data_IF_184368760065
#
_entry.id   IF_184368760065
#
_cell.length_a   1.000
_cell.length_b   1.000
_cell.length_c   1.000
_cell.angle_alpha   90.00
_cell.angle_beta   90.00
_cell.angle_gamma   90.00
#
_symmetry.space_group_name_H-M   'P 1'
#
loop_
_entity.id
_entity.type
_entity.pdbx_description
1 polymer ?
#
# COMPACT_ATOMS: atom_id res chain seq x y z
N UNK A 1 55.80 -11.46 27.10
CA UNK A 1 54.90 -10.31 25.85
C UNK A 1 55.39 -10.82 24.96
N UNK A 2 54.30 -11.09 23.96
CA UNK A 2 54.63 -11.21 22.07
C UNK A 2 55.10 -10.16 21.39
N UNK A 3 56.39 -10.39 21.26
CA UNK A 3 57.41 -9.10 20.21
C UNK A 3 56.22 -9.31 19.04
N UNK A 4 55.89 -8.01 18.85
CA UNK A 4 55.03 -8.34 17.34
C UNK A 4 56.52 -7.46 16.70
N UNK A 5 56.17 -8.58 15.38
CA UNK A 5 56.83 -7.76 14.18
C UNK A 5 56.45 -6.61 13.45
N UNK A 6 57.14 -5.77 13.33
CA UNK A 6 56.92 -4.58 12.87
C UNK A 6 57.08 -4.34 10.93
N UNK A 7 57.87 -5.65 10.25
CA UNK A 7 58.41 -5.84 9.17
C UNK A 7 56.96 -5.57 8.28
N UNK A 8 57.31 -4.09 7.43
CA UNK A 8 55.92 -3.91 6.41
C UNK A 8 55.32 -5.01 5.58
N UNK A 9 54.14 -5.10 5.92
CA UNK A 9 53.06 -6.24 5.74
C UNK A 9 53.18 -6.11 3.91
N UNK A 10 53.24 -7.38 3.27
CA UNK A 10 52.97 -7.87 2.04
C UNK A 10 52.27 -7.33 1.20
N UNK A 11 50.83 -7.48 1.87
CA UNK A 11 49.57 -6.68 1.33
C UNK A 11 49.11 -5.61 2.16
N UNK A 12 48.43 -4.05 1.29
CA UNK A 12 48.38 -3.47 2.26
C UNK A 12 46.99 -3.49 2.37
N UNK A 13 46.49 -2.90 3.30
CA UNK A 13 44.46 -3.55 3.01
C UNK A 13 44.28 -1.93 2.97
N UNK A 14 43.37 -2.24 1.68
CA UNK A 14 43.16 -1.12 0.76
C UNK A 14 41.35 -0.83 1.31
N UNK A 15 40.94 0.54 1.14
CA UNK A 15 39.45 0.76 1.58
C UNK A 15 38.40 0.09 0.79
N UNK A 16 38.46 -0.53 -0.48
CA UNK A 16 37.38 -1.94 -0.82
C UNK A 16 37.55 -2.67 -0.04
N UNK A 17 38.83 -3.58 0.70
CA UNK A 17 38.60 -5.04 1.14
C UNK A 17 37.90 -4.21 2.38
N UNK A 18 37.64 -3.41 3.17
CA UNK A 18 37.43 -2.52 4.49
C UNK A 18 35.70 -2.26 4.04
N UNK A 19 35.35 -1.87 3.12
CA UNK A 19 33.75 -1.84 2.50
C UNK A 19 33.37 -3.11 2.79
N UNK A 20 33.87 -4.15 1.57
CA UNK A 20 33.73 -5.40 1.17
C UNK A 20 33.58 -6.66 2.83
N UNK A 21 34.48 -6.08 3.73
CA UNK A 21 34.61 -7.06 4.86
C UNK A 21 32.74 -6.71 5.88
N UNK A 22 32.91 -4.82 6.32
CA UNK A 22 31.96 -4.64 6.60
C UNK A 22 30.34 -4.64 5.87
N UNK A 23 30.38 -4.88 4.42
CA UNK A 23 29.49 -5.55 3.86
C UNK A 23 28.82 -7.09 4.37
N UNK A 24 29.89 -7.77 4.17
CA UNK A 24 29.67 -9.23 4.34
C UNK A 24 29.61 -9.20 5.95
N UNK A 25 30.13 -8.84 6.79
CA UNK A 25 29.28 -8.61 8.10
C UNK A 25 28.20 -8.53 8.58
N UNK A 26 27.69 -6.90 8.20
CA UNK A 26 26.69 -6.41 8.44
C UNK A 26 25.14 -7.15 7.16
N UNK A 27 25.60 -8.23 6.18
CA UNK A 27 24.64 -9.13 5.32
C UNK A 27 24.68 -10.26 6.17
N UNK A 28 25.56 -10.52 7.26
CA UNK A 28 25.96 -12.04 8.02
C UNK A 28 24.76 -11.69 9.19
N UNK A 29 25.00 -10.66 9.84
CA UNK A 29 23.99 -10.18 10.78
C UNK A 29 22.76 -10.06 10.56
N UNK A 30 22.46 -9.57 9.44
CA UNK A 30 21.24 -9.36 8.98
C UNK A 30 20.55 -10.80 8.77
N UNK A 31 21.28 -11.60 8.40
CA UNK A 31 21.13 -12.57 8.44
C UNK A 31 20.56 -13.70 9.53
N UNK A 32 21.30 -13.74 10.96
CA UNK A 32 21.41 -13.76 11.73
C UNK A 32 20.24 -13.67 12.80
N UNK A 33 19.62 -12.27 12.69
CA UNK A 33 18.35 -11.93 13.45
C UNK A 33 17.08 -11.61 12.51
N UNK A 34 17.48 -13.18 11.93
CA UNK A 34 16.17 -13.46 11.24
C UNK A 34 15.48 -14.18 12.38
N UNK A 35 14.14 -13.81 12.69
CA UNK A 35 13.10 -14.24 13.26
C UNK A 35 12.45 -15.74 13.15
N UNK A 36 12.56 -16.82 14.12
CA UNK A 36 12.47 -17.93 13.68
C UNK A 36 11.40 -18.00 13.11
N UNK A 37 11.10 -19.30 12.11
CA UNK A 37 9.47 -19.30 11.25
C UNK A 37 8.54 -19.90 12.49
N UNK A 38 7.62 -18.89 12.98
CA UNK A 38 6.66 -19.65 13.54
C UNK A 38 6.00 -19.95 12.93
N UNK A 39 5.21 -21.60 13.01
CA UNK A 39 3.97 -22.34 11.95
C UNK A 39 3.18 -21.80 13.26
N UNK A 40 1.75 -21.13 13.05
CA UNK A 40 0.31 -20.55 13.23
C UNK A 40 0.26 -22.19 13.42
N UNK A 41 -0.18 -23.00 14.75
CA UNK A 41 -1.24 -23.89 14.78
C UNK A 41 -2.55 -24.22 15.11
N UNK A 42 -3.24 -23.09 15.86
CA UNK A 42 -4.35 -22.60 16.69
C UNK A 42 -5.22 -21.72 15.97
N UNK A 43 -6.39 -21.60 16.55
CA UNK A 43 -7.07 -20.47 16.61
C UNK A 43 -6.89 -19.24 17.52
N UNK A 44 -6.44 -19.71 18.41
CA UNK A 44 -6.06 -18.81 19.82
C UNK A 44 -4.78 -18.05 18.99
N UNK A 45 -3.87 -18.72 18.67
CA UNK A 45 -2.33 -18.36 18.36
C UNK A 45 -2.80 -17.53 17.14
N UNK A 46 -3.64 -17.60 15.93
CA UNK A 46 -3.82 -16.47 14.96
C UNK A 46 -4.21 -15.50 15.52
N UNK A 47 -5.50 -15.20 16.26
CA UNK A 47 -6.01 -14.64 17.17
C UNK A 47 -4.71 -13.49 17.79
N UNK A 48 -4.01 -14.06 18.36
CA UNK A 48 -2.74 -13.40 19.39
C UNK A 48 -1.64 -12.49 18.31
N UNK A 49 -1.81 -13.47 17.25
CA UNK A 49 -0.50 -13.01 16.00
C UNK A 49 -1.56 -11.76 15.19
N UNK A 50 -2.59 -11.84 15.41
CA UNK A 50 -3.80 -10.81 14.57
C UNK A 50 -3.82 -9.64 15.34
N UNK A 51 -3.47 -9.71 16.62
CA UNK A 51 -3.94 -8.53 17.76
C UNK A 51 -2.59 -8.34 17.93
N UNK A 52 -1.85 -8.93 17.54
CA UNK A 52 -0.14 -8.19 18.27
C UNK A 52 -0.18 -7.55 16.59
N UNK A 53 -0.19 -7.92 15.80
CA UNK A 53 0.23 -7.19 14.47
C UNK A 53 -0.94 -6.40 13.70
N UNK A 54 -1.88 -6.06 14.63
CA UNK A 54 -3.00 -4.74 14.42
C UNK A 54 -1.98 -3.82 15.68
N UNK A 55 -1.13 -4.32 16.46
CA UNK A 55 -0.93 -3.39 17.55
C UNK A 55 0.39 -2.48 16.92
N UNK A 56 1.34 -3.36 16.09
CA UNK A 56 1.97 -2.67 15.61
C UNK A 56 1.78 -1.32 14.47
N UNK A 57 0.62 -1.78 13.81
CA UNK A 57 0.29 -0.81 12.94
C UNK A 57 -0.15 0.29 13.22
N UNK A 58 -1.05 0.02 14.47
CA UNK A 58 -2.29 1.32 15.08
C UNK A 58 -0.63 2.18 15.82
N UNK A 59 0.05 1.47 16.37
CA UNK A 59 1.45 1.85 16.67
C UNK A 59 2.50 3.21 15.79
N UNK A 60 2.22 2.07 14.80
CA UNK A 60 3.08 3.17 13.69
C UNK A 60 1.81 4.68 12.93
N UNK A 61 0.93 4.00 12.69
CA UNK A 61 -0.17 5.07 12.43
C UNK A 61 -0.28 5.99 13.55
N UNK A 62 0.32 6.18 15.07
CA UNK A 62 0.20 6.69 15.74
C UNK A 62 1.58 7.81 16.05
N UNK A 63 2.64 6.87 15.50
CA UNK A 63 4.28 7.41 16.05
C UNK A 63 4.60 7.95 14.30
N UNK A 64 4.19 7.79 13.29
CA UNK A 64 4.37 8.43 12.03
C UNK A 64 3.74 9.74 12.11
N UNK A 65 4.01 10.88 11.80
CA UNK A 65 3.07 11.95 11.37
C UNK A 65 1.69 11.47 11.06
N UNK A 66 0.96 11.91 11.65
CA UNK A 66 -1.06 11.05 11.15
C UNK A 66 -1.02 11.40 9.17
N UNK A 67 -0.32 12.11 8.69
CA UNK A 67 0.19 11.99 7.49
C UNK A 67 0.59 10.74 6.77
N UNK A 68 1.01 9.62 7.37
CA UNK A 68 1.59 8.79 6.53
C UNK A 68 0.96 7.58 5.77
N UNK A 69 -0.02 8.26 4.56
CA UNK A 69 -0.79 7.25 4.05
C UNK A 69 -0.49 5.54 3.85
N UNK A 70 0.79 5.75 3.41
CA UNK A 70 1.42 4.19 3.08
C UNK A 70 1.28 3.72 4.46
N UNK A 71 1.59 3.70 5.69
CA UNK A 71 1.04 2.81 7.06
C UNK A 71 -0.23 1.93 6.56
N UNK A 72 -1.56 2.70 6.26
CA UNK A 72 -2.61 2.43 6.02
C UNK A 72 -2.47 1.53 5.06
N UNK A 73 -2.14 1.68 4.00
CA UNK A 73 -2.37 0.93 3.03
C UNK A 73 -1.70 -0.23 2.88
N UNK A 74 -0.25 -0.21 3.73
CA UNK A 74 0.41 -1.53 4.28
C UNK A 74 -1.06 -2.23 5.06
N UNK A 75 -1.37 -1.80 6.02
CA UNK A 75 -2.65 -2.17 7.50
C UNK A 75 -3.77 -2.70 6.53
N UNK A 76 -4.26 -1.75 5.52
CA UNK A 76 -5.23 -2.20 4.35
C UNK A 76 -5.17 -3.83 4.09
N UNK A 77 -4.01 -3.79 3.14
CA UNK A 77 -3.94 -4.88 2.52
C UNK A 77 -3.32 -6.35 3.54
N UNK A 78 -2.76 -5.70 4.65
CA UNK A 78 -2.45 -7.59 5.43
C UNK A 78 -3.71 -7.28 6.05
N UNK A 79 -5.08 -6.67 6.42
CA UNK A 79 -6.31 -7.17 6.57
C UNK A 79 -6.76 -7.65 5.52
N UNK A 80 -6.59 -7.02 4.32
CA UNK A 80 -7.20 -7.89 2.98
C UNK A 80 -6.44 -9.52 2.78
N UNK A 81 -5.46 -9.91 2.90
CA UNK A 81 -4.51 -11.05 3.60
C UNK A 81 -5.14 -12.07 4.41
N UNK A 82 -5.81 -11.30 5.49
CA UNK A 82 -6.74 -12.23 6.23
C UNK A 82 -7.76 -12.21 6.09
N UNK A 83 -8.57 -11.57 5.18
CA UNK A 83 -9.96 -12.35 4.67
C UNK A 83 -10.91 -11.04 5.73
N UNK A 84 -10.21 -10.35 6.12
CA UNK A 84 -11.09 -9.24 6.99
C UNK A 84 -11.49 -7.75 6.54
N UNK A 85 -12.66 -8.24 5.40
CA UNK A 85 -12.74 -6.97 4.38
C UNK A 85 -13.52 -5.77 4.99
N UNK A 86 -13.88 -5.96 6.11
CA UNK A 86 -14.50 -5.14 6.88
C UNK A 86 -13.55 -4.21 8.02
N UNK A 87 -12.98 -4.41 8.05
CA UNK A 87 -11.93 -4.63 8.69
C UNK A 87 -10.60 -3.25 7.43
N UNK A 88 -10.23 -3.73 6.50
CA UNK A 88 -9.84 -2.94 5.14
C UNK A 88 -10.27 -2.30 5.15
N UNK A 89 -12.08 -2.12 4.78
CA UNK A 89 -13.12 -1.02 4.72
C UNK A 89 -12.55 0.20 6.11
N UNK A 90 -12.78 -0.34 6.95
CA UNK A 90 -12.92 1.09 8.05
C UNK A 90 -11.02 1.68 7.98
N UNK A 91 -10.22 0.83 7.82
CA UNK A 91 -8.92 1.22 7.58
C UNK A 91 -9.03 2.42 6.20
N UNK A 92 -9.22 2.02 4.87
CA UNK A 92 -9.01 2.96 3.76
C UNK A 92 -10.41 3.95 4.67
N UNK A 93 -11.52 4.03 5.00
CA UNK A 93 -12.20 5.22 5.67
C UNK A 93 -11.29 6.03 6.67
N UNK A 94 -10.61 5.54 6.96
CA UNK A 94 -10.00 6.42 7.96
C UNK A 94 -8.40 7.20 7.83
N UNK A 95 -7.52 6.36 6.51
CA UNK A 95 -6.91 7.10 5.73
C UNK A 95 -7.75 8.25 5.07
N UNK A 96 -8.96 8.29 4.32
CA UNK A 96 -9.86 8.93 3.75
C UNK A 96 -10.00 10.31 4.82
N UNK A 97 -10.74 9.73 5.82
CA UNK A 97 -9.92 11.40 7.17
C UNK A 97 -9.37 12.26 7.10
N UNK A 98 -7.84 11.34 6.88
CA UNK A 98 -6.65 11.64 7.00
C UNK A 98 -6.32 13.03 5.60
N UNK A 99 -6.91 12.18 4.61
CA UNK A 99 -6.30 13.16 3.09
C UNK A 99 -6.93 12.41 2.22
N UNK A 100 -8.22 12.75 2.02
CA UNK A 100 -9.09 12.72 0.87
C UNK A 100 -9.24 13.00 0.03
N UNK A 101 -8.07 14.31 -0.62
CA UNK A 101 -7.39 14.92 -1.64
C UNK A 101 -6.43 14.20 -2.51
N UNK A 102 -6.09 13.39 -1.64
CA UNK A 102 -5.15 12.14 -2.78
C UNK A 102 -5.76 10.71 -3.21
N UNK A 103 -5.58 11.62 -4.41
CA UNK A 103 -6.71 10.40 -5.46
C UNK A 103 -6.01 9.19 -5.27
N UNK A 104 -4.29 8.71 -5.52
CA UNK A 104 -4.36 7.70 -5.02
C UNK A 104 -4.82 6.29 -3.91
N UNK A 105 -5.16 7.36 -3.02
CA UNK A 105 -5.79 6.20 -1.67
C UNK A 105 -7.13 6.22 -2.65
N UNK A 106 -8.01 6.75 -3.04
CA UNK A 106 -8.90 6.39 -4.02
C UNK A 106 -8.74 5.21 -4.63
N UNK A 107 -7.95 5.57 -5.67
CA UNK A 107 -7.37 4.24 -6.71
C UNK A 107 -7.13 2.97 -5.75
N UNK A 108 -6.39 2.96 -4.81
CA UNK A 108 -6.11 1.87 -4.19
C UNK A 108 -7.39 1.08 -3.09
N UNK A 109 -8.14 2.15 -2.60
CA UNK A 109 -9.57 1.33 -2.09
C UNK A 109 -10.27 0.77 -3.14
N UNK A 110 -10.66 1.39 -4.22
CA UNK A 110 -11.89 0.89 -4.94
C UNK A 110 -11.05 0.00 -5.76
N UNK A 111 -9.99 -0.69 -6.29
CA UNK A 111 -9.35 -1.52 -6.60
C UNK A 111 -8.91 -3.14 -5.60
N UNK A 112 -9.38 -2.39 -4.31
CA UNK A 112 -9.67 -3.50 -3.47
C UNK A 112 -10.41 -4.07 -3.30
N UNK A 113 -11.63 -2.97 -3.72
CA UNK A 113 -13.12 -3.56 -4.02
C UNK A 113 -13.46 -4.25 -4.70
N UNK A 114 -12.91 -3.79 -5.91
CA UNK A 114 -12.86 -5.01 -7.24
C UNK A 114 -12.27 -6.31 -6.88
N UNK A 115 -10.64 -6.19 -6.46
CA UNK A 115 -10.08 -7.71 -6.58
C UNK A 115 -10.96 -8.40 -5.33
N UNK A 116 -11.67 -8.17 -4.82
CA UNK A 116 -12.56 -8.52 -3.75
C UNK A 116 -13.85 -9.01 -4.52
N UNK A 117 -14.11 -8.93 -5.75
CA UNK A 117 -15.58 -8.93 -6.27
C UNK A 117 -16.59 -7.74 -5.41
N UNK A 118 -16.37 -7.20 -4.69
CA UNK A 118 -17.31 -6.58 -3.58
C UNK A 118 -17.61 -5.04 -5.04
N UNK A 119 -19.05 -5.45 -5.89
CA UNK A 119 -18.81 -4.54 -7.05
C UNK A 119 -19.61 -2.89 -6.34
N UNK A 120 -20.81 -3.62 -5.81
CA UNK A 120 -21.06 -2.43 -5.48
C UNK A 120 -21.02 -1.35 -4.44
N UNK A 121 -19.90 -1.76 -3.64
CA UNK A 121 -18.93 -0.99 -2.84
C UNK A 121 -18.40 -0.24 -3.61
N UNK A 122 -17.27 -1.02 -4.39
CA UNK A 122 -16.15 -0.42 -5.59
C UNK A 122 -17.01 0.66 -6.54
N UNK A 123 -18.31 0.56 -7.03
CA UNK A 123 -19.15 2.07 -7.24
C UNK A 123 -19.46 3.03 -6.77
N UNK A 124 -19.60 2.64 -5.55
CA UNK A 124 -19.80 3.76 -4.63
C UNK A 124 -18.65 4.74 -3.75
N UNK A 125 -17.56 3.51 -4.18
CA UNK A 125 -16.16 4.42 -3.64
C UNK A 125 -15.77 5.05 -4.85
N UNK A 126 -15.84 4.59 -6.11
CA UNK A 126 -15.65 5.26 -7.38
C UNK A 126 -16.67 6.67 -7.46
N UNK A 127 -17.83 6.90 -7.26
CA UNK A 127 -19.00 7.82 -7.26
C UNK A 127 -18.65 9.24 -6.18
N UNK A 128 -18.35 8.52 -4.93
CA UNK A 128 -17.55 9.28 -4.06
C UNK A 128 -16.25 10.58 -4.17
N UNK A 129 -15.23 9.30 -5.00
CA UNK A 129 -14.22 9.54 -5.95
C UNK A 129 -14.34 10.71 -6.49
N UNK A 130 -15.27 10.30 -7.47
CA UNK A 130 -15.06 11.63 -8.73
C UNK A 130 -16.25 13.33 -8.09
N UNK A 131 -16.83 12.54 -6.70
CA UNK A 131 -17.79 13.93 -7.08
C UNK A 131 -16.43 14.48 -5.94
N UNK A 132 -15.60 14.46 -5.15
CA UNK A 132 -14.76 14.80 -4.67
C UNK A 132 -13.43 15.39 -5.20
N UNK A 133 -12.89 14.74 -6.13
CA UNK A 133 -11.91 15.21 -7.38
C UNK A 133 -12.30 14.73 -8.50
N UNK A 134 -13.42 16.03 -8.74
CA UNK A 134 -13.43 15.85 -10.29
C UNK A 134 -12.43 16.26 -11.07
N UNK A 135 -11.27 16.86 -11.00
CA UNK A 135 -10.64 17.44 -11.44
C UNK A 135 -9.47 16.28 -12.16
N UNK A 136 -9.55 15.26 -11.29
CA UNK A 136 -8.62 14.07 -11.87
C UNK A 136 -9.13 13.22 -12.79
N UNK A 137 -8.88 13.49 -13.77
CA UNK A 137 -9.45 12.31 -14.93
C UNK A 137 -9.17 10.93 -15.09
N UNK A 138 -8.08 10.45 -13.97
CA UNK A 138 -7.75 8.81 -14.03
C UNK A 138 -8.97 8.22 -13.20
N UNK A 139 -9.71 8.82 -12.13
CA UNK A 139 -10.93 8.60 -11.64
C UNK A 139 -11.57 8.29 -12.52
N UNK A 140 -12.26 8.91 -13.68
CA UNK A 140 -13.58 9.32 -14.24
C UNK A 140 -13.18 7.97 -14.97
N UNK A 141 -11.85 7.96 -16.01
CA UNK A 141 -11.67 6.82 -17.22
C UNK A 141 -11.95 5.55 -16.08
N UNK A 142 -10.97 5.19 -15.07
CA UNK A 142 -11.23 3.83 -14.02
C UNK A 142 -12.11 3.35 -13.92
N UNK A 143 -13.29 4.71 -13.60
CA UNK A 143 -14.95 4.25 -13.27
C UNK A 143 -15.77 4.00 -14.55
N UNK A 144 -15.58 4.66 -15.39
CA UNK A 144 -15.95 3.88 -17.04
C UNK A 144 -15.45 2.64 -17.08
N UNK A 145 -14.58 2.95 -17.21
CA UNK A 145 -13.59 0.88 -17.61
C UNK A 145 -14.18 0.50 -16.84
N UNK A 146 -14.58 0.41 -15.60
CA UNK A 146 -15.27 -0.56 -14.66
C UNK A 146 -16.39 -0.99 -15.16
N UNK A 147 -17.23 0.29 -15.34
CA UNK A 147 -19.04 -0.54 -16.23
C UNK A 147 -18.84 -1.14 -17.55
N UNK A 148 -17.37 -0.55 -18.18
CA UNK A 148 -17.53 -1.40 -19.51
C UNK A 148 -17.10 -2.71 -19.28
N UNK A 149 -16.10 -3.05 -18.03
CA UNK A 149 -15.76 -4.65 -17.94
C UNK A 149 -16.68 -5.09 -17.34
N UNK A 150 -17.76 -4.88 -16.81
CA UNK A 150 -19.29 -5.01 -16.46
C UNK A 150 -20.02 -5.55 -17.08
N UNK A 151 -20.02 -4.82 -18.42
CA UNK A 151 -21.11 -4.90 -19.64
C UNK A 151 -22.20 -3.80 -19.62
N UNK A 152 -21.79 -3.00 -18.17
CA UNK A 152 -22.81 -1.98 -18.60
C UNK A 152 -22.52 -0.73 -19.46
N UNK A 153 -22.64 -0.86 -20.82
CA UNK A 153 -22.30 0.28 -21.70
C UNK A 153 -23.44 1.28 -21.29
N UNK A 154 -25.14 1.06 -20.77
CA UNK A 154 -25.71 2.66 -20.28
C UNK A 154 -25.20 3.07 -19.41
N UNK A 155 -24.79 2.80 -18.51
CA UNK A 155 -23.77 3.12 -16.99
C UNK A 155 -22.71 3.94 -17.16
N UNK A 156 -21.96 3.46 -18.48
CA UNK A 156 -20.74 3.87 -18.29
C UNK A 156 -21.06 5.14 -19.55
N UNK A 157 -21.52 5.23 -20.30
CA UNK A 157 -22.06 5.99 -21.40
C UNK A 157 -23.01 8.01 -20.32
N UNK A 158 -23.76 7.34 -18.98
CA UNK A 158 -24.11 8.38 -18.14
C UNK A 158 -23.17 8.60 -17.37
N UNK A 159 -22.31 8.05 -17.20
CA UNK A 159 -20.92 8.28 -16.63
C UNK A 159 -19.57 9.56 -17.43
N UNK A 160 -19.86 9.11 -18.58
CA UNK A 160 -19.20 10.23 -19.40
C UNK A 160 -19.50 11.34 -19.93
N UNK A 161 -21.08 11.19 -19.88
CA UNK A 161 -21.60 12.19 -20.24
C UNK A 161 -21.96 13.54 -18.83
N UNK A 162 -21.75 12.84 -17.94
CA UNK A 162 -21.64 13.40 -16.90
C UNK A 162 -20.17 14.46 -16.49
N UNK A 163 -19.16 13.32 -17.02
CA UNK A 163 -18.03 14.13 -17.22
C UNK A 163 -17.70 15.12 -17.99
N UNK A 164 -18.04 14.97 -19.58
CA UNK A 164 -18.13 16.11 -20.24
C UNK A 164 -18.87 17.25 -19.94
N UNK A 165 -19.97 17.12 -19.39
CA UNK A 165 -20.78 18.36 -18.62
C UNK A 165 -19.88 18.90 -17.82
N UNK A 166 -19.07 18.41 -16.66
CA UNK A 166 -17.94 19.00 -16.19
C UNK A 166 -16.85 19.61 -16.72
N UNK A 167 -16.40 19.11 -17.45
CA UNK A 167 -15.28 19.26 -18.47
C UNK A 167 -15.87 19.65 -20.07
N UNK A 168 -15.54 21.03 -20.08
CA UNK A 168 -16.22 21.62 -21.54
C UNK A 168 -14.86 21.81 -22.43
N UNK A 169 -13.77 21.69 -21.84
CA UNK A 169 -12.64 21.58 -22.98
C UNK A 169 -11.99 20.47 -23.32
N UNK A 170 -12.57 19.95 -24.19
CA UNK A 170 -11.65 19.58 -25.11
C UNK A 170 -10.43 18.28 -24.52
N UNK A 171 -10.77 17.57 -23.58
CA UNK A 171 -9.91 16.37 -23.41
C UNK A 171 -10.83 15.07 -23.30
N UNK A 172 -11.93 15.31 -23.37
CA UNK A 172 -13.46 13.78 -23.24
C UNK A 172 -13.33 13.21 -24.35
N UNK A 173 -12.91 14.02 -25.53
CA UNK A 173 -13.14 13.47 -26.98
C UNK A 173 -11.51 12.17 -26.96
N UNK A 174 -10.40 12.69 -26.67
CA UNK A 174 -9.52 12.01 -27.32
C UNK A 174 -8.90 11.26 -26.37
N UNK A 175 -8.96 10.11 -26.09
CA UNK A 175 -8.28 8.77 -26.00
C UNK A 175 -9.21 7.72 -25.92
#
# INVERSE_FOLDING_TARGET
MKVKNKNPAPLQIIAEQIIREARELQRAERLAVRTPRQKIVDAGELADYRFRKRKEFEDQIRRSQRNNINVYIKYAKWEESQKEFNRARSVFERALEVDCRNHTLWLKYAKFEMRNKIINYARNVWDRAVSILPSVDQLWYKRIHMEEMLGNVAGARQIFERWTDWMPDGHGWLS
#
